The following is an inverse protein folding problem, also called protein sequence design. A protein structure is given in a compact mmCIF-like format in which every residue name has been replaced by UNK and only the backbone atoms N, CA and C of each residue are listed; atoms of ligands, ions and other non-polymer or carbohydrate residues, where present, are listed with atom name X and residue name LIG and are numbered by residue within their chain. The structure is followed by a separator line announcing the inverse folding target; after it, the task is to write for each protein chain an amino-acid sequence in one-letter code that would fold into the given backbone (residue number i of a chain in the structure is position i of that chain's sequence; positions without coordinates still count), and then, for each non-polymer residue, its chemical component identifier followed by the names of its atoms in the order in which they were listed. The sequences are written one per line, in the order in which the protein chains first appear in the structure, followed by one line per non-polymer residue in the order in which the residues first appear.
data_IF_248570264186
#
_entry.id   IF_248570264186
#
_cell.length_a   1.000
_cell.length_b   1.000
_cell.length_c   1.000
_cell.angle_alpha   90.00
_cell.angle_beta   90.00
_cell.angle_gamma   90.00
#
_symmetry.space_group_name_H-M   'P 1'
#
loop_
_entity.id
_entity.type
_entity.pdbx_description
1 polymer ?
#
# COMPACT_ATOMS: atom_id res chain seq x y z
N UNK A 1 -1.45 -36.30 -4.01
CA UNK A 1 -0.38 -35.67 -4.60
C UNK A 1 -0.64 -34.82 -5.07
N UNK A 2 -0.89 -34.60 -6.20
CA UNK A 2 -1.31 -33.40 -7.36
C UNK A 2 -1.64 -32.35 -6.46
N UNK A 3 -2.89 -32.31 -6.08
CA UNK A 3 -3.34 -31.42 -5.05
C UNK A 3 -2.32 -30.12 -4.51
N UNK A 4 -1.27 -30.94 -3.87
CA UNK A 4 -0.48 -29.94 -3.14
C UNK A 4 0.60 -29.19 -4.48
N UNK A 5 0.79 -29.63 -5.02
CA UNK A 5 1.85 -29.46 -6.84
C UNK A 5 0.69 -27.98 -7.32
N UNK A 6 -0.68 -28.19 -6.90
CA UNK A 6 -1.49 -27.54 -7.83
C UNK A 6 -1.91 -26.29 -7.00
N UNK A 7 -1.72 -26.62 -5.51
CA UNK A 7 -1.71 -25.06 -5.25
C UNK A 7 -0.69 -24.59 -5.00
N UNK A 8 1.06 -25.05 -4.87
CA UNK A 8 2.38 -24.52 -5.25
C UNK A 8 2.11 -23.73 -6.11
N UNK A 9 1.75 -24.31 -7.34
CA UNK A 9 1.68 -23.72 -8.54
C UNK A 9 0.47 -22.64 -8.39
N UNK A 10 -0.28 -22.28 -7.75
CA UNK A 10 -1.55 -21.20 -7.77
C UNK A 10 -0.65 -20.42 -6.85
N UNK A 11 0.21 -20.60 -5.78
CA UNK A 11 1.08 -19.42 -4.71
C UNK A 11 2.01 -19.01 -5.72
N UNK A 12 2.88 -19.85 -6.66
CA UNK A 12 4.05 -19.25 -7.54
C UNK A 12 3.52 -18.17 -9.02
N UNK A 13 2.49 -18.73 -9.34
CA UNK A 13 1.98 -18.12 -10.60
C UNK A 13 0.81 -17.34 -10.86
N UNK A 14 0.06 -17.27 -9.56
CA UNK A 14 -0.58 -16.28 -9.12
C UNK A 14 -2.09 -16.76 -9.65
N UNK A 15 -2.35 -17.50 -10.68
CA UNK A 15 -2.85 -17.98 -11.50
C UNK A 15 -3.35 -19.85 -11.55
N UNK A 16 -4.34 -20.13 -11.89
CA UNK A 16 -4.45 -22.00 -11.73
C UNK A 16 -5.72 -21.93 -12.75
N UNK A 17 -5.41 -23.02 -13.70
CA UNK A 17 -6.67 -22.81 -14.38
C UNK A 17 -6.77 -24.63 -14.67
N UNK A 18 -8.32 -25.06 -14.19
CA UNK A 18 -8.78 -26.67 -13.94
C UNK A 18 -9.52 -26.86 -15.22
N UNK A 19 -8.98 -27.37 -16.02
CA UNK A 19 -9.78 -27.99 -17.19
C UNK A 19 -11.03 -28.54 -17.01
N UNK A 20 -12.31 -27.42 -17.65
CA UNK A 20 -13.61 -28.04 -16.82
C UNK A 20 -13.94 -27.57 -15.64
N UNK A 21 -13.72 -27.31 -14.84
CA UNK A 21 -13.93 -26.48 -13.70
C UNK A 21 -13.65 -25.00 -13.17
N UNK A 22 -12.59 -24.16 -13.83
CA UNK A 22 -13.11 -22.98 -13.62
C UNK A 22 -11.71 -22.67 -13.78
N UNK A 23 -11.07 -21.17 -13.65
CA UNK A 23 -9.93 -20.55 -12.92
C UNK A 23 -9.97 -20.31 -11.75
N UNK A 24 -8.46 -20.22 -11.23
CA UNK A 24 -8.32 -19.37 -9.88
C UNK A 24 -7.62 -18.57 -9.97
N UNK A 25 -7.67 -17.58 -9.15
CA UNK A 25 -6.49 -16.30 -9.38
C UNK A 25 -6.40 -15.69 -8.36
N UNK A 26 -5.33 -15.63 -7.66
CA UNK A 26 -4.86 -15.09 -6.52
C UNK A 26 -4.49 -13.33 -6.57
N UNK A 27 -5.49 -12.67 -5.57
CA UNK A 27 -5.27 -11.46 -6.08
C UNK A 27 -4.83 -10.88 -4.84
N UNK A 28 -3.68 -9.65 -4.84
CA UNK A 28 -2.98 -9.65 -3.88
C UNK A 28 -3.82 -7.88 -3.83
N UNK A 29 -4.53 -7.11 -2.52
CA UNK A 29 -4.18 -5.78 -2.09
C UNK A 29 -3.58 -5.57 -1.04
N UNK A 30 -2.74 -4.52 -1.59
CA UNK A 30 -1.16 -4.05 -0.73
C UNK A 30 -1.98 -3.20 0.36
N UNK A 31 -0.94 -3.16 1.25
CA UNK A 31 -1.32 -2.50 2.38
C UNK A 31 -1.68 -1.26 2.08
N UNK A 32 -3.10 -0.59 2.99
CA UNK A 32 -3.54 0.54 2.79
C UNK A 32 -3.51 2.15 3.80
N UNK A 33 -3.15 2.87 3.52
CA UNK A 33 -3.27 3.77 4.63
C UNK A 33 -4.10 4.66 4.46
N UNK A 34 -5.31 4.46 5.66
CA UNK A 34 -6.32 5.41 5.42
C UNK A 34 -5.94 6.75 6.52
N UNK A 35 -5.47 8.00 6.21
CA UNK A 35 -5.41 8.81 6.45
C UNK A 35 -6.44 9.72 7.46
N UNK A 36 -7.45 9.45 7.44
CA UNK A 36 -8.77 9.76 7.93
C UNK A 36 -8.96 8.99 9.62
N UNK A 37 -9.00 7.85 9.44
CA UNK A 37 -8.97 6.81 10.29
C UNK A 37 -7.87 7.19 11.41
N UNK A 38 -6.70 7.31 10.61
CA UNK A 38 -5.54 6.98 11.16
C UNK A 38 -5.20 5.45 11.04
N UNK A 39 -5.44 4.73 10.14
CA UNK A 39 -5.52 3.09 10.16
C UNK A 39 -4.57 2.61 8.79
N UNK A 40 -4.08 1.83 9.66
CA UNK A 40 -3.07 0.96 8.12
C UNK A 40 -3.71 -0.18 8.24
N UNK A 41 -4.43 -0.64 7.22
CA UNK A 41 -5.01 -1.82 6.64
C UNK A 41 -4.04 -2.72 6.25
N UNK A 42 -3.16 -4.09 7.00
CA UNK A 42 -2.40 -4.99 6.37
C UNK A 42 -2.65 -5.33 4.97
N UNK A 43 -2.01 -6.13 4.19
CA UNK A 43 -2.10 -6.24 2.91
C UNK A 43 -2.98 -8.12 2.98
N UNK A 44 -4.19 -7.78 1.75
CA UNK A 44 -4.80 -9.38 1.71
C UNK A 44 -4.56 -9.80 0.95
N UNK A 45 -4.65 -11.09 0.65
CA UNK A 45 -4.27 -12.46 -0.26
C UNK A 45 -5.82 -13.02 -0.57
N UNK A 46 -6.69 -12.53 -1.56
CA UNK A 46 -7.85 -13.42 -2.00
C UNK A 46 -8.24 -14.80 -3.37
N UNK A 47 -8.09 -15.33 -3.05
CA UNK A 47 -8.63 -16.20 -4.93
C UNK A 47 -9.69 -16.04 -5.13
N UNK A 48 -10.31 -15.40 -6.14
CA UNK A 48 -11.01 -15.20 -6.71
C UNK A 48 -11.27 -16.33 -8.07
N UNK A 49 -12.61 -16.66 -8.17
CA UNK A 49 -13.11 -18.13 -9.18
C UNK A 49 -13.75 -17.87 -9.93
N UNK A 50 -13.19 -17.94 -11.45
CA UNK A 50 -14.06 -17.73 -12.55
C UNK A 50 -14.61 -19.02 -13.05
N UNK A 51 -16.28 -19.41 -13.49
CA UNK A 51 -16.08 -20.65 -14.21
C UNK A 51 -15.85 -21.28 -15.32
N UNK A 52 -15.36 -19.95 -16.26
CA UNK A 52 -14.63 -20.49 -17.51
C UNK A 52 -13.16 -20.47 -17.10
N UNK A 53 -12.95 -22.48 -18.21
CA UNK A 53 -11.87 -22.65 -17.53
C UNK A 53 -11.05 -22.19 -19.32
N UNK A 54 -9.56 -22.25 -19.19
CA UNK A 54 -8.45 -21.89 -20.39
C UNK A 54 -7.57 -23.05 -20.35
N UNK A 55 -7.66 -23.96 -21.14
CA UNK A 55 -6.64 -24.92 -21.69
C UNK A 55 -5.30 -24.53 -20.83
N UNK A 56 -4.50 -26.02 -20.28
CA UNK A 56 -3.22 -25.78 -19.52
C UNK A 56 -2.04 -25.67 -20.48
N UNK A 57 -0.86 -24.92 -20.41
CA UNK A 57 0.21 -24.88 -21.05
C UNK A 57 1.12 -25.90 -21.06
N UNK A 58 2.09 -25.86 -21.87
CA UNK A 58 3.18 -27.09 -21.60
C UNK A 58 3.53 -26.67 -20.21
N UNK A 59 4.06 -25.70 -20.11
CA UNK A 59 4.48 -24.81 -18.59
C UNK A 59 4.15 -25.65 -17.69
N UNK A 60 2.94 -24.93 -17.07
CA UNK A 60 2.20 -25.74 -16.11
C UNK A 60 2.34 -27.07 -15.83
N UNK A 61 2.48 -28.39 -16.92
CA UNK A 61 2.61 -29.65 -16.83
C UNK A 61 3.97 -29.56 -16.76
N UNK A 62 5.07 -29.07 -17.02
CA UNK A 62 6.39 -29.17 -16.87
C UNK A 62 6.93 -28.65 -15.30
N UNK A 63 5.95 -27.68 -15.02
CA UNK A 63 5.86 -27.18 -13.24
C UNK A 63 5.62 -28.65 -12.43
N UNK A 64 4.27 -29.18 -12.60
CA UNK A 64 4.08 -30.50 -12.33
C UNK A 64 4.69 -31.54 -12.46
N UNK A 65 5.13 -31.64 -13.08
CA UNK A 65 6.23 -32.87 -13.47
C UNK A 65 7.62 -32.27 -12.39
N UNK A 66 8.28 -31.37 -12.15
CA UNK A 66 9.43 -30.80 -11.69
C UNK A 66 8.68 -31.27 -9.95
N UNK A 67 7.73 -30.59 -9.33
CA UNK A 67 7.41 -30.57 -8.42
C UNK A 67 6.97 -32.22 -7.50
N UNK A 68 6.24 -33.17 -8.63
CA UNK A 68 6.12 -34.73 -8.41
C UNK A 68 7.17 -35.26 -8.62
N UNK A 69 8.19 -34.88 -9.71
CA UNK A 69 9.40 -35.50 -9.77
C UNK A 69 9.30 -36.68 -10.52
N UNK A 70 8.36 -36.36 -11.80
CA UNK A 70 7.80 -37.42 -12.26
C UNK A 70 8.24 -37.38 -14.01
N UNK A 71 8.06 -37.85 -15.04
CA UNK A 71 8.00 -37.47 -16.59
C UNK A 71 7.22 -36.41 -16.73
N UNK A 72 7.25 -36.03 -17.69
CA UNK A 72 5.96 -35.48 -18.31
C UNK A 72 4.89 -35.67 -18.66
N UNK A 73 4.94 -36.78 -19.31
CA UNK A 73 3.64 -37.86 -19.71
C UNK A 73 2.90 -38.09 -18.37
N UNK A 74 3.68 -38.57 -17.59
CA UNK A 74 3.06 -38.96 -16.02
C UNK A 74 2.28 -38.09 -15.44
N UNK A 75 3.09 -36.59 -15.50
CA UNK A 75 1.77 -35.41 -15.02
C UNK A 75 1.05 -35.14 -15.65
N UNK A 76 0.80 -35.49 -16.91
CA UNK A 76 -0.42 -34.91 -17.86
C UNK A 76 -1.64 -35.63 -17.07
N UNK A 77 -1.14 -37.36 -17.30
CA UNK A 77 -1.96 -38.25 -16.71
C UNK A 77 -2.29 -38.03 -15.49
N UNK A 78 -1.86 -37.73 -14.33
CA UNK A 78 -1.72 -37.72 -12.91
C UNK A 78 -3.06 -36.61 -12.69
N UNK A 79 -2.76 -35.23 -13.94
CA UNK A 79 -3.78 -34.35 -13.65
C UNK A 79 -5.05 -34.65 -14.19
N UNK A 80 -4.76 -35.49 -15.56
CA UNK A 80 -6.30 -35.27 -16.18
C UNK A 80 -7.05 -36.96 -14.73
N UNK A 81 -6.61 -37.60 -14.44
CA UNK A 81 -6.88 -38.48 -13.62
C UNK A 81 -8.11 -37.54 -11.99
N UNK A 82 -7.04 -36.61 -11.82
CA UNK A 82 -7.70 -36.08 -10.87
C UNK A 82 -8.46 -34.57 -11.16
N UNK A 83 -8.52 -34.08 -12.20
CA UNK A 83 -9.90 -33.22 -12.63
C UNK A 83 -10.88 -34.40 -13.02
N UNK A 84 -10.92 -35.90 -13.36
CA UNK A 84 -11.89 -36.65 -13.61
C UNK A 84 -12.67 -36.80 -12.16
N UNK A 85 -11.75 -37.55 -11.44
CA UNK A 85 -12.15 -37.58 -9.92
C UNK A 85 -13.05 -35.98 -9.49
N UNK A 86 -12.43 -34.92 -9.56
CA UNK A 86 -12.97 -34.02 -9.22
C UNK A 86 -14.45 -34.06 -9.68
N UNK A 87 -14.74 -33.78 -11.17
CA UNK A 87 -15.69 -33.77 -11.44
C UNK A 87 -17.00 -34.98 -10.77
N UNK A 88 -16.80 -36.20 -11.17
CA UNK A 88 -17.18 -37.30 -10.29
C UNK A 88 -17.28 -37.00 -8.84
N UNK A 89 -16.72 -36.18 -7.94
CA UNK A 89 -17.02 -35.67 -7.15
C UNK A 89 -18.43 -34.73 -6.62
N UNK A 90 -18.34 -34.18 -7.81
CA UNK A 90 -18.91 -32.66 -7.46
C UNK A 90 -20.39 -33.40 -8.13
N UNK A 91 -20.63 -34.33 -9.21
CA UNK A 91 -21.76 -35.13 -9.59
C UNK A 91 -22.24 -35.76 -8.52
N UNK A 92 -21.71 -36.53 -7.72
CA UNK A 92 -21.84 -37.74 -6.67
C UNK A 92 -22.13 -37.06 -5.46
N UNK A 93 -21.35 -36.22 -4.89
CA UNK A 93 -21.36 -35.96 -3.20
C UNK A 93 -21.89 -34.22 -3.57
N UNK A 94 -22.03 -33.45 -4.29
CA UNK A 94 -22.32 -31.81 -4.81
C UNK A 94 -20.90 -30.81 -4.24
N UNK A 95 -20.45 -31.85 -3.73
CA UNK A 95 -18.76 -30.85 -3.20
C UNK A 95 -17.52 -31.41 -3.19
N UNK A 96 -16.22 -30.98 -3.49
CA UNK A 96 -14.96 -31.78 -3.18
C UNK A 96 -14.41 -30.66 -2.82
N UNK A 97 -13.31 -31.00 -1.77
CA UNK A 97 -12.58 -30.07 -0.75
C UNK A 97 -10.76 -30.48 -1.90
N UNK A 98 -11.11 -29.01 -2.08
CA UNK A 98 -8.98 -29.02 -3.51
C UNK A 98 -8.36 -28.86 -1.73
N UNK A 99 -8.17 -29.26 -1.21
CA UNK A 99 -6.52 -29.31 -0.48
C UNK A 99 -5.75 -27.73 -0.21
N UNK A 100 -6.46 -27.31 0.87
CA UNK A 100 -5.16 -25.88 1.01
C UNK A 100 -5.75 -25.09 -0.41
N UNK A 101 -6.81 -24.95 -1.20
CA UNK A 101 -7.39 -24.24 -2.35
C UNK A 101 -8.70 -23.37 -1.58
N UNK A 102 -9.80 -24.79 -1.74
CA UNK A 102 -10.89 -24.34 -0.97
C UNK A 102 -11.56 -25.24 -1.43
N UNK A 103 -12.94 -25.10 -0.82
CA UNK A 103 -14.32 -26.38 -1.51
C UNK A 103 -15.00 -25.68 -2.71
N UNK A 104 -14.83 -26.73 -3.69
CA UNK A 104 -15.69 -26.37 -4.85
C UNK A 104 -17.01 -27.20 -4.76
N UNK A 105 -18.93 -26.27 -4.98
CA UNK A 105 -19.34 -26.71 -4.41
C UNK A 105 -20.83 -26.83 -5.80
N UNK A 106 -20.93 -26.92 -6.54
CA UNK A 106 -22.43 -27.54 -7.53
C UNK A 106 -23.67 -27.10 -6.92
N UNK A 107 -23.69 -25.74 -7.84
CA UNK A 107 -25.07 -25.19 -7.28
C UNK A 107 -26.34 -26.40 -8.35
N UNK A 108 -27.39 -25.72 -7.74
CA UNK A 108 -28.79 -25.84 -8.64
C UNK A 108 -28.55 -25.89 -10.33
N UNK A 109 -28.48 -24.95 -10.26
CA UNK A 109 -27.96 -24.38 -11.94
C UNK A 109 -27.16 -25.07 -12.65
N UNK A 110 -26.36 -26.09 -11.84
CA UNK A 110 -25.23 -26.59 -12.38
C UNK A 110 -24.11 -25.78 -12.65
N UNK A 111 -24.15 -24.50 -12.10
CA UNK A 111 -22.84 -23.80 -11.88
C UNK A 111 -22.04 -24.15 -10.80
N UNK A 112 -20.94 -24.14 -11.14
CA UNK A 112 -19.45 -24.71 -9.96
C UNK A 112 -19.27 -23.18 -9.10
N UNK A 113 -19.57 -23.30 -7.72
CA UNK A 113 -19.48 -22.24 -6.99
C UNK A 113 -17.72 -22.26 -5.88
N UNK A 114 -17.17 -21.56 -5.45
CA UNK A 114 -15.64 -22.15 -4.96
C UNK A 114 -16.25 -20.83 -2.87
N UNK A 115 -16.19 -21.98 -2.83
CA UNK A 115 -15.87 -21.19 -1.08
C UNK A 115 -14.30 -21.64 -0.40
N UNK A 116 -13.52 -20.11 -0.64
CA UNK A 116 -12.15 -20.18 0.06
C UNK A 116 -11.61 -21.18 1.08
N UNK A 117 -10.76 -21.58 1.33
CA UNK A 117 -9.98 -22.34 2.72
C UNK A 117 -9.76 -21.03 3.14
N UNK A 118 -10.45 -21.17 4.11
CA UNK A 118 -9.45 -20.06 5.21
C UNK A 118 -8.57 -20.75 6.04
N UNK A 119 -7.16 -20.83 5.77
CA UNK A 119 -6.47 -21.31 6.07
C UNK A 119 -5.55 -20.34 7.85
N UNK A 120 -6.12 -19.02 7.46
CA UNK A 120 -5.20 -18.35 8.42
C UNK A 120 -6.72 -17.51 8.82
N UNK A 121 -7.15 -18.14 10.25
CA UNK A 121 -8.46 -17.45 10.69
C UNK A 121 -8.36 -16.20 11.41
N UNK A 122 -7.02 -15.37 11.39
CA UNK A 122 -6.09 -14.14 12.20
C UNK A 122 -6.55 -13.00 11.16
N UNK A 123 -7.17 -12.35 10.89
CA UNK A 123 -6.84 -11.23 9.64
C UNK A 123 -5.47 -10.74 10.79
N UNK A 124 -4.88 -10.07 9.83
CA UNK A 124 -3.48 -9.18 10.41
C UNK A 124 -4.23 -7.90 11.17
N UNK A 125 -3.89 -7.82 12.48
CA UNK A 125 -4.68 -6.84 12.62
C UNK A 125 -3.99 -5.12 11.89
N UNK A 126 -5.61 -4.55 12.10
CA UNK A 126 -5.35 -3.25 11.77
C UNK A 126 -4.06 -1.99 12.69
N UNK A 127 -3.62 -1.79 12.18
CA UNK A 127 -2.49 -1.13 13.01
C UNK A 127 -2.94 0.75 13.19
N UNK A 128 -3.11 1.21 14.33
CA UNK A 128 -3.56 2.80 14.33
C UNK A 128 -1.91 3.40 14.23
N UNK A 129 -1.66 4.45 13.31
CA UNK A 129 -0.50 5.53 12.72
C UNK A 129 -0.55 6.55 13.18
N UNK A 130 0.44 7.20 14.14
CA UNK A 130 0.49 8.33 13.71
C UNK A 130 1.49 8.99 12.71
N UNK A 131 0.93 10.21 12.64
CA UNK A 131 1.87 10.94 11.73
C UNK A 131 3.52 11.88 12.22
N UNK A 132 4.45 10.94 12.42
CA UNK A 132 5.66 11.63 12.89
C UNK A 132 5.90 13.13 12.01
N UNK A 133 5.79 14.36 12.31
CA UNK A 133 6.04 15.26 11.73
C UNK A 133 7.12 15.72 12.34
N UNK A 134 8.32 15.39 11.40
CA UNK A 134 10.06 15.89 11.90
C UNK A 134 10.19 17.48 11.66
N UNK A 135 9.42 18.27 12.43
CA UNK A 135 10.02 19.40 12.41
C UNK A 135 11.39 19.93 12.08
N UNK A 136 12.44 19.38 12.63
CA UNK A 136 13.69 19.19 13.10
C UNK A 136 14.94 18.00 12.13
N UNK A 137 14.50 17.72 11.26
CA UNK A 137 15.48 17.33 10.44
C UNK A 137 15.72 18.86 9.30
N UNK A 138 17.00 18.93 9.97
CA UNK A 138 18.51 19.75 9.30
C UNK A 138 18.50 19.20 7.91
N UNK A 139 17.94 19.85 7.02
CA UNK A 139 18.08 19.43 5.27
C UNK A 139 19.59 20.75 5.16
N UNK A 140 20.11 20.33 4.73
CA UNK A 140 21.28 20.97 4.33
C UNK A 140 20.82 21.16 2.50
N UNK A 141 20.04 22.44 2.40
CA UNK A 141 19.88 22.77 1.04
C UNK A 141 20.73 23.28 0.59
N UNK A 142 21.42 23.14 -0.77
CA UNK A 142 22.47 23.34 -1.48
C UNK A 142 21.90 24.67 -2.63
N UNK A 143 21.94 25.80 -2.23
CA UNK A 143 21.21 27.06 -2.92
C UNK A 143 22.99 27.82 -3.94
N UNK A 144 22.91 27.07 -5.40
CA UNK A 144 23.88 27.03 -6.11
C UNK A 144 25.29 26.59 -5.85
N UNK A 145 26.64 27.34 -5.44
CA UNK A 145 27.33 26.53 -5.08
C UNK A 145 27.82 26.87 -3.37
N UNK A 146 27.32 27.26 -2.44
CA UNK A 146 27.08 27.14 -1.26
C UNK A 146 26.04 26.83 -0.57
N UNK A 147 26.26 25.63 0.85
CA UNK A 147 24.84 24.75 1.35
C UNK A 147 24.55 25.51 2.70
N UNK A 148 23.47 25.89 2.66
CA UNK A 148 22.94 26.40 3.81
C UNK A 148 22.11 25.17 4.72
N UNK A 149 22.42 25.63 6.16
CA UNK A 149 21.28 25.02 7.37
C UNK A 149 20.20 25.66 7.57
N UNK A 150 18.66 25.44 7.53
CA UNK A 150 17.61 26.06 7.97
C UNK A 150 17.82 26.89 9.71
N UNK A 151 18.41 26.69 9.77
CA UNK A 151 18.54 27.56 11.13
C UNK A 151 19.27 28.41 11.02
N UNK A 152 20.07 28.90 10.11
CA UNK A 152 20.98 30.26 9.72
C UNK A 152 19.76 31.61 9.12
N UNK A 153 18.69 30.95 8.00
CA UNK A 153 18.00 31.73 7.77
C UNK A 153 17.04 32.20 8.61
N UNK A 154 16.72 31.86 9.87
CA UNK A 154 15.49 32.10 10.99
C UNK A 154 16.60 33.28 11.48
N UNK A 155 17.73 32.92 11.91
CA UNK A 155 18.78 34.16 12.37
C UNK A 155 18.86 35.38 11.77
N UNK A 156 18.84 35.31 10.49
CA UNK A 156 19.01 36.41 9.38
C UNK A 156 17.32 37.58 9.61
N UNK A 157 16.18 36.79 9.79
CA UNK A 157 15.09 37.59 9.18
C UNK A 157 15.14 37.92 10.52
N UNK A 158 15.32 37.20 11.68
CA UNK A 158 15.12 37.91 13.39
C UNK A 158 15.83 39.04 13.64
N UNK A 159 16.52 39.58 12.76
CA UNK A 159 16.74 40.96 13.01
C UNK A 159 16.55 41.87 13.02
N UNK A 160 16.05 42.79 13.93
CA UNK A 160 15.03 43.92 14.14
C UNK A 160 15.63 45.04 13.37
N UNK A 161 14.90 45.27 12.49
CA UNK A 161 14.93 46.63 11.18
C UNK A 161 15.42 47.41 12.53
N UNK A 162 16.84 48.03 12.41
CA UNK A 162 17.41 48.78 13.25
C UNK A 162 16.40 50.28 13.17
N UNK A 163 15.81 50.40 14.25
CA UNK A 163 14.59 51.41 14.42
C UNK A 163 15.57 52.84 14.22
N UNK A 164 15.56 53.54 13.01
CA UNK A 164 15.73 55.04 12.69
C UNK A 164 15.07 55.59 13.88
N UNK A 165 15.96 55.59 15.09
CA UNK A 165 15.92 56.87 16.07
C UNK A 165 15.35 58.01 15.66
N UNK A 166 14.00 58.82 16.04
CA UNK A 166 13.54 59.14 15.38
C UNK A 166 13.82 61.06 16.25
N UNK A 167 14.62 61.31 15.85
CA UNK A 167 14.93 63.08 16.39
C UNK A 167 14.05 64.48 16.33
N UNK A 168 12.69 64.07 15.95
CA UNK A 168 11.96 64.77 15.90
C UNK A 168 11.30 65.97 17.33
N UNK A 169 12.11 64.81 18.63
CA UNK A 169 12.01 65.70 19.50
C UNK A 169 12.99 66.89 19.76
N UNK A 170 13.86 67.13 18.84
CA UNK A 170 15.45 68.37 18.85
C UNK A 170 14.40 69.38 17.87
N UNK A 171 13.40 69.29 17.12
CA UNK A 171 12.60 70.46 16.69
C UNK A 171 12.10 70.89 17.95
N UNK A 172 11.25 70.41 18.54
CA UNK A 172 10.49 70.55 19.80
C UNK A 172 11.40 71.70 20.33
N UNK A 173 12.43 71.14 20.85
CA UNK A 173 13.33 72.19 21.69
C UNK A 173 13.82 73.45 20.82
N UNK A 174 14.34 73.08 19.67
CA UNK A 174 14.78 74.27 18.92
C UNK A 174 13.53 75.27 18.51
N UNK A 175 12.16 75.18 18.77
CA UNK A 175 10.49 75.72 18.66
C UNK A 175 10.67 76.66 20.25
N UNK A 176 10.94 75.82 21.10
CA UNK A 176 10.41 76.52 22.39
C UNK A 176 11.74 77.58 22.54
N UNK A 177 13.08 77.50 22.20
CA UNK A 177 13.90 78.36 22.09
C UNK A 177 13.63 79.33 21.56
N UNK A 178 13.59 79.54 20.62
CA UNK A 178 13.02 80.37 19.32
C UNK A 178 11.58 81.55 20.08
N UNK A 179 10.78 80.56 20.42
CA UNK A 179 9.55 81.60 21.11
C UNK A 179 10.43 82.26 22.85
N UNK A 180 11.01 81.52 23.26
CA UNK A 180 12.15 82.32 24.43
C UNK A 180 12.52 83.46 24.00
N UNK A 181 13.32 83.34 22.98
CA UNK A 181 13.62 84.96 22.47
C UNK A 181 12.86 85.20 21.87
N UNK A 182 11.91 85.28 21.33
CA UNK A 182 10.79 86.24 20.72
C UNK A 182 10.12 87.03 22.28
N UNK A 183 9.40 85.85 23.12
CA UNK A 183 9.29 86.74 24.30
C UNK A 183 9.95 87.78 25.22
N UNK A 184 11.18 87.34 25.06
CA UNK A 184 12.20 88.22 26.12
C UNK A 184 12.80 89.42 25.32
N UNK A 185 12.84 89.58 23.70
CA UNK A 185 12.61 90.31 23.39
C UNK A 185 11.78 91.85 22.88
N UNK A 186 10.44 90.92 23.03
CA UNK A 186 8.98 91.67 23.42
C UNK A 186 8.83 92.46 24.98
N UNK A 187 9.44 91.54 25.68
CA UNK A 187 9.42 91.96 27.25
C UNK A 187 10.50 93.17 27.98
N UNK A 188 11.18 93.64 27.00
CA UNK A 188 12.55 94.47 26.98
C UNK A 188 11.92 96.14 26.16
#
# INVERSE_FOLDING_TARGET
MIAYSLRNYLKHHKKLSLHGIGNFVLEETPAQLDFTAKLLYPPVSEIKFEPESQPNNNQFFNFIARDLRVDKITSVKLYNEEMHRIKEALVKDGEYNLSGIGILSRQPDDVISFIKYDADKTPLPVIPVERVIRREDVHTIRVGEDEHTNKHMEELLAQPEVEKKNYWWVYVIIALLVIAVVVLLFTM
#
